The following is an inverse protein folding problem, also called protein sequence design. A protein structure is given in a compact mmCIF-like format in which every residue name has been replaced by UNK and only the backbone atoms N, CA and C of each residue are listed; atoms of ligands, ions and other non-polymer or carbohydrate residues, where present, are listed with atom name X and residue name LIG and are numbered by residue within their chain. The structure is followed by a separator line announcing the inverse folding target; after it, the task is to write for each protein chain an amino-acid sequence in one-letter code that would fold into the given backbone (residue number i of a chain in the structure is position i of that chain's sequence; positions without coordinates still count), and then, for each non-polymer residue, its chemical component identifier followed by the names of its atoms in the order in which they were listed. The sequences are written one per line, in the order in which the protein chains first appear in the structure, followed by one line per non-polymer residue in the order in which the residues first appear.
data_IF_017163266876
#
_entry.id   IF_017163266876
#
_cell.length_a   1.000
_cell.length_b   1.000
_cell.length_c   1.000
_cell.angle_alpha   90.00
_cell.angle_beta   90.00
_cell.angle_gamma   90.00
#
_symmetry.space_group_name_H-M   'P 1'
#
loop_
_entity.id
_entity.type
_entity.pdbx_description
1 polymer ?
#
# COMPACT_ATOMS: atom_id res chain seq x y z
N UNK A 1 -36.34 -3.63 39.82
CA UNK A 1 -35.35 -2.76 39.33
C UNK A 1 -34.06 -3.43 39.04
N UNK A 2 -33.56 -3.99 37.65
CA UNK A 2 -33.95 -3.00 36.02
C UNK A 2 -32.35 -2.22 36.45
N UNK A 3 -31.35 -2.46 35.56
CA UNK A 3 -30.84 -3.29 35.20
C UNK A 3 -29.59 -3.79 35.00
N UNK A 4 -28.89 -5.00 35.22
CA UNK A 4 -27.63 -5.58 35.07
C UNK A 4 -27.49 -6.03 33.37
N UNK A 5 -26.88 -6.23 32.16
CA UNK A 5 -27.48 -6.47 31.26
C UNK A 5 -26.09 -5.82 30.26
N UNK A 6 -25.45 -7.03 29.90
CA UNK A 6 -24.58 -7.17 28.82
C UNK A 6 -23.29 -6.62 28.39
N UNK A 7 -22.23 -7.35 29.04
CA UNK A 7 -21.26 -8.09 29.08
C UNK A 7 -20.34 -9.37 28.87
N UNK A 8 -21.27 -10.11 28.46
CA UNK A 8 -20.92 -11.55 28.16
C UNK A 8 -19.56 -11.74 27.18
N UNK A 9 -18.63 -12.13 28.08
CA UNK A 9 -17.09 -12.90 27.21
C UNK A 9 -17.61 -14.02 26.31
N UNK A 10 -17.03 -13.02 25.16
CA UNK A 10 -16.98 -14.33 23.95
C UNK A 10 -15.90 -15.16 24.49
N UNK A 11 -15.85 -15.89 25.47
CA UNK A 11 -15.02 -17.35 25.52
C UNK A 11 -15.91 -18.63 25.30
N UNK A 12 -15.92 -19.18 24.38
CA UNK A 12 -16.45 -20.63 24.03
C UNK A 12 -17.09 -20.59 22.52
N UNK A 13 -16.61 -21.13 21.32
CA UNK A 13 -16.69 -21.46 19.87
C UNK A 13 -16.24 -23.20 19.61
N UNK A 14 -16.38 -24.17 20.05
CA UNK A 14 -16.15 -25.37 19.75
C UNK A 14 -17.68 -25.92 19.29
N UNK A 15 -18.09 -25.01 18.40
CA UNK A 15 -19.18 -25.37 17.61
C UNK A 15 -19.12 -24.52 15.80
N UNK A 16 -19.06 -25.33 14.42
CA UNK A 16 -18.49 -25.21 13.32
C UNK A 16 -19.44 -25.38 12.90
N UNK A 17 -20.91 -24.70 13.07
CA UNK A 17 -22.57 -24.63 12.59
C UNK A 17 -22.97 -23.39 13.38
N UNK A 18 -22.65 -22.25 13.97
CA UNK A 18 -23.07 -21.30 13.73
C UNK A 18 -22.78 -20.32 12.55
N UNK A 19 -23.65 -19.88 11.37
CA UNK A 19 -23.01 -18.94 10.54
C UNK A 19 -23.53 -17.67 11.01
N UNK A 20 -21.92 -16.63 10.49
CA UNK A 20 -22.04 -15.50 10.60
C UNK A 20 -23.35 -14.45 10.28
N UNK A 21 -23.57 -13.90 11.02
CA UNK A 21 -25.23 -12.52 11.03
C UNK A 21 -25.01 -11.73 10.00
N UNK A 22 -25.17 -11.21 9.36
CA UNK A 22 -24.59 -10.39 8.41
C UNK A 22 -25.25 -8.85 8.86
N UNK A 23 -24.73 -7.35 9.61
CA UNK A 23 -25.07 -6.61 9.78
C UNK A 23 -25.97 -5.83 8.72
N UNK A 24 -26.81 -5.42 8.55
CA UNK A 24 -27.16 -4.16 8.16
C UNK A 24 -26.51 -3.05 7.72
N UNK A 25 -26.49 -2.39 6.50
CA UNK A 25 -25.59 -0.72 6.65
C UNK A 25 -26.11 -0.10 7.36
N UNK A 26 -26.93 0.16 7.99
CA UNK A 26 -27.78 1.05 9.30
C UNK A 26 -27.16 0.58 10.39
N UNK A 27 -27.16 -0.73 10.74
CA UNK A 27 -26.63 -1.06 12.14
C UNK A 27 -24.61 -1.36 12.02
N UNK A 28 -24.09 -1.55 10.74
CA UNK A 28 -22.66 -1.63 10.63
C UNK A 28 -22.23 -0.09 10.80
N UNK A 29 -22.53 1.07 10.30
CA UNK A 29 -22.49 2.38 10.91
C UNK A 29 -22.73 3.08 12.12
N UNK A 30 -23.15 2.30 12.73
CA UNK A 30 -23.44 2.45 14.46
C UNK A 30 -22.24 1.77 15.46
N UNK A 31 -21.09 1.12 14.36
CA UNK A 31 -20.22 0.49 15.64
C UNK A 31 -19.19 1.50 15.65
N UNK A 32 -18.66 1.54 16.57
CA UNK A 32 -16.99 1.60 16.82
C UNK A 32 -15.93 1.30 15.59
N UNK A 33 -15.19 2.02 15.60
CA UNK A 33 -14.33 1.68 14.18
C UNK A 33 -13.91 0.09 14.29
N UNK A 34 -13.30 0.43 15.55
CA UNK A 34 -12.89 -0.92 16.50
C UNK A 34 -13.74 -2.65 16.26
N UNK A 35 -14.51 -2.06 16.21
CA UNK A 35 -16.28 -2.86 16.08
C UNK A 35 -16.41 -2.95 14.78
N UNK A 36 -16.26 -2.60 13.86
CA UNK A 36 -16.51 -2.31 12.49
C UNK A 36 -15.35 -3.20 11.94
N UNK A 37 -13.95 -3.48 12.18
CA UNK A 37 -12.81 -3.35 11.63
C UNK A 37 -13.13 -5.06 12.02
N UNK A 38 -12.94 -5.31 13.11
CA UNK A 38 -13.73 -6.58 14.58
C UNK A 38 -14.81 -7.44 13.00
N UNK A 39 -15.80 -6.53 12.93
CA UNK A 39 -16.57 -7.37 12.13
C UNK A 39 -16.57 -7.52 10.72
N UNK A 40 -15.64 -7.22 10.09
CA UNK A 40 -15.13 -7.45 8.68
C UNK A 40 -14.46 -8.49 8.82
N UNK A 41 -13.30 -8.34 9.75
CA UNK A 41 -12.58 -9.41 10.01
C UNK A 41 -13.19 -10.94 9.84
N UNK A 42 -13.86 -10.97 11.07
CA UNK A 42 -15.02 -11.95 11.13
C UNK A 42 -15.82 -12.91 9.92
N UNK A 43 -16.70 -11.84 8.97
CA UNK A 43 -17.26 -11.69 8.26
C UNK A 43 -16.34 -12.34 6.67
N UNK A 44 -15.19 -11.74 6.82
CA UNK A 44 -14.05 -12.84 5.75
C UNK A 44 -13.52 -13.88 5.92
N UNK A 45 -13.22 -14.14 7.24
CA UNK A 45 -13.39 -15.70 8.20
C UNK A 45 -14.36 -16.52 7.56
N UNK A 46 -15.59 -16.12 8.34
CA UNK A 46 -16.58 -16.82 7.59
C UNK A 46 -17.24 -17.71 6.19
N UNK A 47 -17.00 -16.14 5.14
CA UNK A 47 -16.84 -16.22 3.98
C UNK A 47 -15.96 -17.25 3.14
N UNK A 48 -14.73 -17.70 3.81
CA UNK A 48 -13.75 -18.06 3.42
C UNK A 48 -13.70 -19.75 3.81
N UNK A 49 -14.35 -19.77 5.20
CA UNK A 49 -14.56 -21.17 5.86
C UNK A 49 -15.64 -21.96 4.88
N UNK A 50 -16.42 -21.20 4.92
CA UNK A 50 -17.57 -21.66 3.98
C UNK A 50 -17.69 -21.84 2.47
N UNK A 51 -16.27 -21.47 1.83
CA UNK A 51 -16.42 -21.30 0.44
C UNK A 51 -17.13 -20.48 -0.72
N UNK A 52 -17.54 -19.32 0.24
CA UNK A 52 -18.92 -18.59 -0.80
C UNK A 52 -18.17 -17.32 -0.72
N UNK A 53 -16.83 -17.72 -1.32
CA UNK A 53 -16.18 -16.72 -1.96
C UNK A 53 -16.41 -15.78 -3.52
N UNK A 54 -17.73 -15.68 -3.60
CA UNK A 54 -18.23 -15.14 -5.00
C UNK A 54 -17.47 -13.68 -5.46
N UNK A 55 -16.52 -13.43 -6.53
CA UNK A 55 -15.74 -12.82 -6.97
C UNK A 55 -16.72 -12.46 -8.56
N UNK A 56 -16.58 -11.09 -8.90
CA UNK A 56 -17.43 -10.65 -10.34
C UNK A 56 -16.16 -10.21 -10.96
N UNK A 57 -14.97 -10.93 -11.69
CA UNK A 57 -14.16 -10.19 -11.98
C UNK A 57 -15.25 -9.04 -13.68
N UNK A 58 -16.16 -9.56 -14.42
CA UNK A 58 -16.20 -9.49 -15.58
C UNK A 58 -16.89 -7.75 -15.58
N UNK A 59 -17.84 -8.16 -14.27
CA UNK A 59 -18.83 -6.85 -14.10
C UNK A 59 -18.15 -5.88 -13.16
N UNK A 60 -16.69 -6.32 -12.67
CA UNK A 60 -15.90 -4.94 -12.20
C UNK A 60 -15.22 -4.05 -13.38
N UNK A 61 -14.82 -4.81 -14.89
CA UNK A 61 -14.46 -4.48 -15.63
C UNK A 61 -15.09 -3.52 -15.93
N UNK A 62 -16.23 -4.38 -16.37
CA UNK A 62 -17.27 -3.21 -17.00
C UNK A 62 -17.38 -1.88 -16.74
N UNK A 63 -17.90 -1.94 -15.41
CA UNK A 63 -17.78 -0.27 -14.42
C UNK A 63 -16.39 0.19 -14.76
N UNK A 64 -15.27 -0.69 -14.59
CA UNK A 64 -14.17 0.56 -13.89
C UNK A 64 -13.70 1.48 -14.65
N UNK A 65 -14.06 1.87 -16.06
CA UNK A 65 -13.72 2.60 -17.35
C UNK A 65 -14.86 3.97 -16.16
N UNK A 66 -16.00 3.62 -15.98
CA UNK A 66 -16.22 4.65 -15.30
C UNK A 66 -16.58 4.99 -14.24
N UNK A 67 -15.74 4.60 -13.25
CA UNK A 67 -15.01 4.94 -11.87
C UNK A 67 -13.88 5.29 -12.06
N UNK A 68 -12.63 5.17 -12.93
CA UNK A 68 -11.36 6.01 -13.52
C UNK A 68 -11.84 7.21 -14.08
N UNK A 69 -13.62 7.19 -14.60
CA UNK A 69 -13.73 9.03 -14.84
C UNK A 69 -13.65 9.55 -13.76
N UNK A 70 -14.67 9.01 -12.58
CA UNK A 70 -14.39 9.71 -11.50
C UNK A 70 -13.45 10.33 -10.89
N UNK A 71 -12.77 9.46 -10.51
CA UNK A 71 -11.54 9.57 -10.28
C UNK A 71 -10.43 10.89 -10.73
N UNK A 72 -10.56 11.03 -12.48
CA UNK A 72 -10.16 11.74 -13.29
C UNK A 72 -10.83 13.18 -12.85
N UNK A 73 -11.67 13.65 -12.99
CA UNK A 73 -12.61 14.49 -12.34
C UNK A 73 -11.98 15.04 -10.48
N UNK A 74 -12.13 14.19 -10.10
CA UNK A 74 -11.40 14.17 -8.33
C UNK A 74 -10.14 15.19 -8.70
N UNK A 75 -9.40 14.50 -9.23
CA UNK A 75 -8.36 14.87 -9.90
C UNK A 75 -8.50 16.09 -10.14
N UNK A 76 -8.80 16.23 -11.49
CA UNK A 76 -9.10 18.05 -11.72
C UNK A 76 -9.50 18.85 -10.66
N UNK A 77 -10.41 18.78 -10.17
CA UNK A 77 -10.88 19.63 -8.97
C UNK A 77 -9.68 20.08 -8.15
N UNK A 78 -9.10 18.71 -7.76
CA UNK A 78 -7.97 19.15 -6.65
C UNK A 78 -6.19 19.64 -7.46
N UNK A 79 -6.81 19.59 -8.71
CA UNK A 79 -6.42 20.82 -9.23
C UNK A 79 -4.45 19.92 -9.61
N UNK A 80 -4.81 18.73 -9.57
CA UNK A 80 -3.53 17.49 -9.49
C UNK A 80 -3.46 17.11 -10.73
N UNK A 81 -2.11 17.23 -11.09
CA UNK A 81 -1.18 16.85 -12.44
C UNK A 81 -0.62 15.34 -12.25
N UNK A 82 -0.62 14.87 -13.20
CA UNK A 82 -0.66 13.19 -13.42
C UNK A 82 0.25 13.22 -14.73
N UNK A 83 1.86 12.74 -14.59
CA UNK A 83 2.59 12.89 -15.28
C UNK A 83 3.16 11.35 -15.58
N UNK A 84 3.02 10.37 -16.59
CA UNK A 84 3.90 9.05 -16.99
C UNK A 84 4.99 9.65 -17.31
N UNK A 85 6.13 9.33 -16.93
CA UNK A 85 7.63 9.68 -17.02
C UNK A 85 8.08 8.40 -18.12
N UNK A 86 7.71 7.25 -17.80
CA UNK A 86 7.92 6.51 -19.21
C UNK A 86 6.89 5.02 -18.81
N UNK A 87 6.55 4.71 -19.68
CA UNK A 87 5.87 3.47 -19.58
C UNK A 87 6.64 2.40 -20.43
N UNK A 88 7.44 1.14 -20.03
CA UNK A 88 8.06 0.39 -20.73
C UNK A 88 7.21 -1.24 -20.87
N UNK A 89 5.85 -1.06 -20.11
CA UNK A 89 5.50 -2.33 -20.14
C UNK A 89 5.00 -2.72 -21.36
N UNK A 90 5.45 -3.93 -21.85
CA UNK A 90 4.54 -4.75 -22.82
C UNK A 90 3.49 -5.03 -22.92
N UNK A 91 2.60 -5.37 -23.79
CA UNK A 91 1.32 -6.53 -23.79
C UNK A 91 1.32 -7.61 -23.37
N UNK A 92 1.19 -8.00 -22.11
CA UNK A 92 0.82 -9.30 -22.17
C UNK A 92 -0.73 -10.22 -22.13
N UNK A 93 -0.63 -11.42 -22.51
CA UNK A 93 -1.37 -12.56 -22.33
C UNK A 93 -1.58 -12.70 -21.15
N UNK A 94 -3.24 -12.64 -20.84
CA UNK A 94 -3.28 -12.76 -19.01
C UNK A 94 -3.68 -11.58 -17.92
N UNK A 95 -3.80 -12.12 -17.07
CA UNK A 95 -3.62 -11.27 -15.57
C UNK A 95 -2.31 -10.60 -15.80
N UNK A 96 -2.56 -9.34 -15.07
CA UNK A 96 -0.63 -8.88 -14.42
C UNK A 96 -1.16 -8.19 -13.06
N UNK A 97 0.12 -8.46 -11.89
CA UNK A 97 0.25 -7.79 -10.95
C UNK A 97 1.34 -6.77 -10.83
N UNK A 98 0.16 -5.61 -10.76
CA UNK A 98 1.41 -4.01 -10.85
C UNK A 98 1.59 -3.83 -9.51
N UNK A 99 2.57 -3.87 -9.02
CA UNK A 99 3.71 -3.90 -7.97
C UNK A 99 4.15 -2.68 -8.01
N UNK A 100 3.28 -1.23 -7.01
CA UNK A 100 3.42 -0.04 -7.07
C UNK A 100 4.01 0.25 -5.48
N UNK A 101 5.08 1.71 -5.43
CA UNK A 101 5.80 1.87 -4.53
C UNK A 101 4.52 2.70 -3.82
N UNK A 102 4.67 2.94 -2.41
CA UNK A 102 3.84 3.66 -1.64
C UNK A 102 4.58 4.78 -1.10
N UNK A 103 3.08 6.00 -1.51
CA UNK A 103 3.42 7.30 -0.81
C UNK A 103 2.47 7.78 -0.07
N UNK A 104 1.37 7.60 0.00
CA UNK A 104 0.31 8.08 0.53
C UNK A 104 -0.56 8.94 -0.15
N UNK A 105 -1.42 9.35 0.50
CA UNK A 105 -2.34 10.66 -0.02
C UNK A 105 -3.48 9.81 -1.04
N UNK A 106 -2.49 10.03 -2.47
CA UNK A 106 -3.93 9.74 -3.44
C UNK A 106 -3.26 8.99 -4.37
N UNK A 107 -2.41 8.25 -3.89
CA UNK A 107 -1.61 7.48 -4.64
C UNK A 107 -2.33 5.85 -4.93
N UNK A 108 -2.77 5.58 -4.47
CA UNK A 108 -3.70 4.63 -5.19
C UNK A 108 -4.86 4.81 -6.81
N UNK A 109 -4.98 6.21 -6.49
CA UNK A 109 -5.95 6.66 -7.29
C UNK A 109 -5.56 6.80 -8.74
N UNK A 110 -4.02 7.44 -8.66
CA UNK A 110 -3.14 7.41 -9.25
C UNK A 110 -2.95 6.91 -10.29
N UNK A 111 -2.39 5.71 -9.52
CA UNK A 111 -1.62 4.34 -9.94
C UNK A 111 -2.82 3.94 -10.68
N UNK A 112 -4.28 3.37 -10.47
CA UNK A 112 -5.26 3.21 -11.17
C UNK A 112 -5.85 4.08 -12.67
N UNK A 113 -5.14 5.50 -12.63
CA UNK A 113 -4.96 6.49 -13.56
C UNK A 113 -3.74 6.26 -14.27
N UNK A 114 -2.86 5.51 -13.79
CA UNK A 114 -1.62 5.74 -14.86
C UNK A 114 -2.20 3.63 -15.35
N UNK A 115 -2.05 3.26 -14.58
CA UNK A 115 -2.30 1.78 -15.57
C UNK A 115 -3.28 1.48 -16.19
N UNK A 116 -4.63 2.37 -15.66
CA UNK A 116 -5.87 2.27 -16.81
C UNK A 116 -6.42 1.44 -17.08
N UNK A 117 -6.05 0.11 -16.69
CA UNK A 117 -6.93 -1.33 -16.71
C UNK A 117 -7.53 -1.69 -15.37
N UNK A 118 -8.42 -1.83 -15.24
CA UNK A 118 -9.62 -3.08 -13.95
C UNK A 118 -7.95 -3.44 -13.66
N UNK A 119 -8.08 -3.08 -12.82
CA UNK A 119 -7.29 -4.29 -11.49
C UNK A 119 -7.78 -4.32 -10.07
N UNK A 120 -7.63 -5.53 -9.28
CA UNK A 120 -8.26 -5.48 -7.76
C UNK A 120 -6.98 -5.00 -7.03
N UNK A 121 -7.64 -3.61 -6.18
CA UNK A 121 -6.68 -3.14 -4.64
C UNK A 121 -6.59 -4.19 -3.74
N UNK A 122 -4.88 -4.54 -3.83
CA UNK A 122 -4.80 -5.71 -2.16
C UNK A 122 -4.66 -4.25 -1.38
N UNK A 123 -5.62 -4.55 -0.11
CA UNK A 123 -5.91 -3.13 0.60
C UNK A 123 -5.56 -3.82 2.62
N UNK A 124 -4.89 -3.54 3.23
CA UNK A 124 -4.65 -3.79 4.61
C UNK A 124 -5.33 -2.36 4.85
N UNK A 125 -5.48 -2.70 6.24
CA UNK A 125 -6.21 -2.26 7.41
C UNK A 125 -7.07 -0.98 6.71
N UNK A 126 -8.33 -1.53 6.10
CA UNK A 126 -9.00 -0.16 5.74
C UNK A 126 -9.81 0.75 6.67
N UNK A 127 -10.10 0.28 7.86
CA UNK A 127 -10.51 1.73 8.51
C UNK A 127 -11.51 2.11 8.33
N UNK A 128 -11.62 3.48 7.88
CA UNK A 128 -12.93 4.56 7.73
C UNK A 128 -13.21 4.10 6.46
N UNK A 129 -12.09 3.50 5.18
CA UNK A 129 -12.69 2.80 3.95
C UNK A 129 -13.83 2.39 4.08
N UNK A 130 -14.44 1.44 5.39
CA UNK A 130 -15.50 0.60 5.52
C UNK A 130 -16.94 1.60 5.43
N UNK A 131 -16.57 2.74 5.17
CA UNK A 131 -17.76 3.99 5.63
C UNK A 131 -17.70 5.01 4.59
N UNK A 132 -16.80 5.49 3.99
CA UNK A 132 -16.67 6.82 3.29
C UNK A 132 -16.90 6.43 1.93
N UNK A 133 -17.51 7.34 1.08
CA UNK A 133 -17.72 7.18 -0.42
C UNK A 133 -16.80 6.30 -1.63
N UNK A 134 -14.71 6.63 -0.75
CA UNK A 134 -14.03 6.13 -1.93
C UNK A 134 -13.98 5.19 -1.06
N UNK A 135 -14.37 4.50 -0.69
CA UNK A 135 -14.53 2.66 -0.08
C UNK A 135 -16.05 2.44 -0.96
N UNK A 136 -16.78 2.79 -0.96
CA UNK A 136 -17.72 2.30 -2.22
C UNK A 136 -16.88 2.11 -3.63
N UNK A 137 -16.22 3.36 -3.76
CA UNK A 137 -15.93 3.29 -4.97
C UNK A 137 -14.82 2.24 -5.31
N UNK A 138 -14.16 1.84 -4.32
CA UNK A 138 -13.20 0.66 -4.32
C UNK A 138 -13.81 -0.85 -3.96
N UNK A 139 -14.70 -0.46 -3.28
CA UNK A 139 -15.53 -1.56 -3.34
C UNK A 139 -16.58 -2.28 -5.02
N UNK A 140 -16.88 -1.14 -5.24
CA UNK A 140 -17.37 -1.25 -6.81
C UNK A 140 -15.91 -1.59 -7.65
N UNK A 141 -15.15 -1.12 -7.83
CA UNK A 141 -13.88 -1.32 -8.68
C UNK A 141 -13.76 -2.58 -8.45
N UNK A 142 -13.03 -3.33 -7.34
CA UNK A 142 -12.76 -4.44 -6.61
C UNK A 142 -11.59 -4.23 -6.01
N UNK A 143 -11.55 -4.53 -4.22
CA UNK A 143 -10.69 -4.19 -3.71
C UNK A 143 -10.70 -5.83 -2.42
N UNK A 144 -9.03 -6.35 -2.12
CA UNK A 144 -9.06 -7.21 -1.17
C UNK A 144 -8.92 -6.84 0.13
N UNK A 145 -9.52 -6.59 1.02
CA UNK A 145 -9.13 -6.01 2.34
C UNK A 145 -8.62 -7.39 3.06
N UNK A 146 -7.87 -7.00 4.05
CA UNK A 146 -7.06 -7.57 5.03
C UNK A 146 -6.93 -6.79 6.16
N UNK A 147 -6.92 -7.54 7.88
CA UNK A 147 -6.10 -6.52 8.68
C UNK A 147 -4.74 -7.19 8.86
N UNK A 148 -4.12 -6.42 8.73
CA UNK A 148 -2.23 -6.53 8.70
C UNK A 148 -2.14 -7.46 9.48
N UNK A 149 -2.71 -7.15 10.94
CA UNK A 149 -2.34 -7.68 12.42
C UNK A 149 -2.50 -9.10 12.33
N UNK A 150 -3.61 -9.13 11.83
CA UNK A 150 -4.41 -10.94 11.56
C UNK A 150 -3.47 -11.94 10.79
N UNK A 151 -2.65 -12.87 11.07
CA UNK A 151 -2.17 -13.62 10.10
C UNK A 151 -2.91 -14.52 9.42
N UNK A 152 -4.31 -15.01 9.81
CA UNK A 152 -5.21 -15.54 9.09
C UNK A 152 -6.08 -15.10 8.19
N UNK A 153 -6.30 -13.93 8.39
CA UNK A 153 -6.98 -13.10 7.52
C UNK A 153 -5.94 -12.23 6.10
N UNK A 154 -4.49 -12.19 6.69
CA UNK A 154 -3.57 -11.94 5.44
C UNK A 154 -3.51 -13.54 4.53
N UNK A 155 -3.69 -14.43 4.91
CA UNK A 155 -3.67 -16.04 4.25
C UNK A 155 -4.79 -15.90 3.47
N UNK A 156 -6.31 -15.62 3.96
CA UNK A 156 -7.40 -15.47 3.32
C UNK A 156 -7.25 -14.79 2.33
N UNK A 157 -7.04 -13.24 2.48
CA UNK A 157 -6.33 -12.37 1.61
C UNK A 157 -5.78 -12.58 0.36
N UNK A 158 -4.43 -12.94 0.46
CA UNK A 158 -3.56 -13.90 -0.46
C UNK A 158 -3.98 -14.82 -1.81
N UNK A 159 -4.94 -16.04 -0.73
CA UNK A 159 -5.60 -16.87 -1.53
C UNK A 159 -6.28 -16.29 -2.21
N UNK A 160 -7.15 -15.16 -1.86
CA UNK A 160 -8.56 -14.75 -2.41
C UNK A 160 -7.65 -13.91 -3.97
N UNK A 161 -6.61 -13.50 -3.64
CA UNK A 161 -6.01 -12.54 -4.71
C UNK A 161 -5.44 -13.32 -5.76
N UNK A 162 -4.78 -14.88 -4.95
CA UNK A 162 -4.21 -16.15 -6.15
C UNK A 162 -5.69 -16.34 -6.92
N UNK A 163 -7.02 -16.85 -6.50
CA UNK A 163 -7.93 -16.76 -6.86
C UNK A 163 -8.49 -15.63 -8.11
N UNK A 164 -8.31 -15.00 -7.95
CA UNK A 164 -8.29 -13.84 -8.98
C UNK A 164 -7.69 -13.94 -9.91
N UNK A 165 -6.31 -13.82 -9.47
CA UNK A 165 -5.42 -14.10 -10.76
C UNK A 165 -5.61 -15.40 -11.77
N UNK A 166 -5.48 -16.51 -11.21
CA UNK A 166 -5.88 -17.16 -11.77
C UNK A 166 -7.67 -17.46 -13.10
N UNK A 167 -8.52 -16.90 -12.31
CA UNK A 167 -9.62 -16.39 -12.73
C UNK A 167 -9.57 -14.71 -13.88
N UNK A 168 -8.65 -14.75 -14.41
CA UNK A 168 -8.14 -13.84 -15.01
C UNK A 168 -8.28 -12.08 -14.64
N UNK A 169 -8.40 -12.34 -13.25
CA UNK A 169 -8.44 -10.88 -12.66
C UNK A 169 -6.71 -9.95 -12.27
N UNK A 170 -6.80 -8.78 -13.03
CA UNK A 170 -5.46 -8.13 -12.37
C UNK A 170 -5.33 -7.91 -10.58
N UNK A 171 -3.85 -7.48 -10.13
CA UNK A 171 -4.15 -6.98 -9.03
C UNK A 171 -2.94 -5.74 -9.17
N UNK A 172 -3.52 -4.73 -8.10
CA UNK A 172 -2.69 -4.11 -7.75
C UNK A 172 -2.30 -3.84 -6.33
N UNK A 173 -1.21 -4.01 -6.14
CA UNK A 173 -0.45 -4.53 -4.89
C UNK A 173 0.93 -3.11 -4.37
N UNK A 174 0.38 -2.65 -3.10
CA UNK A 174 1.95 -2.08 -2.67
C UNK A 174 2.92 -3.03 -1.92
N UNK A 175 3.80 -3.42 -2.42
CA UNK A 175 4.44 -5.02 -1.71
C UNK A 175 5.45 -4.01 -0.66
N UNK A 176 5.57 -3.14 -0.18
CA UNK A 176 6.34 -2.25 1.34
C UNK A 176 5.18 -2.76 2.28
N UNK A 177 4.09 -2.80 1.77
CA UNK A 177 2.58 -2.90 3.16
C UNK A 177 2.16 -1.22 3.36
N UNK A 178 3.09 -0.42 3.47
CA UNK A 178 3.11 0.46 4.14
C UNK A 178 3.33 2.39 3.93
N UNK A 179 3.20 2.90 3.88
CA UNK A 179 3.69 4.32 3.10
C UNK A 179 5.39 4.82 3.74
N UNK A 180 6.02 4.71 2.38
CA UNK A 180 7.30 5.36 3.13
C UNK A 180 7.29 6.86 3.27
N UNK A 181 7.27 7.27 4.28
CA UNK A 181 7.48 8.59 5.15
C UNK A 181 9.33 8.54 5.57
N UNK A 182 9.78 7.97 5.05
CA UNK A 182 11.69 8.20 5.20
C UNK A 182 12.47 8.89 4.11
N UNK A 183 12.97 9.84 4.56
CA UNK A 183 13.78 10.87 4.07
C UNK A 183 15.31 9.96 3.28
N UNK A 184 15.55 8.81 3.49
CA UNK A 184 16.53 8.14 3.57
C UNK A 184 16.42 7.00 2.53
N UNK A 185 15.49 6.40 2.56
CA UNK A 185 14.94 5.13 1.60
C UNK A 185 13.94 5.33 0.68
N UNK A 186 14.66 4.79 -0.22
CA UNK A 186 13.78 5.03 -1.65
C UNK A 186 12.71 4.20 -1.81
N UNK A 187 12.70 3.11 -1.47
CA UNK A 187 11.34 2.06 -0.74
C UNK A 187 12.20 1.49 0.48
N UNK A 188 10.69 0.94 1.15
CA UNK A 188 10.95 0.37 2.34
C UNK A 188 11.06 -1.13 1.57
N UNK A 189 11.62 -2.12 2.39
CA UNK A 189 11.80 -3.48 2.42
C UNK A 189 10.34 -4.27 2.30
N UNK A 190 10.10 -4.82 0.99
CA UNK A 190 9.03 -5.24 0.52
C UNK A 190 8.69 -6.37 1.21
N UNK A 191 7.23 -7.00 1.25
CA UNK A 191 7.31 -8.29 1.65
C UNK A 191 6.85 -9.39 0.19
N UNK A 192 7.44 -10.43 1.05
CA UNK A 192 7.23 -11.36 -0.56
C UNK A 192 6.44 -11.87 -0.76
N UNK A 193 5.05 -11.38 -0.72
CA UNK A 193 3.43 -11.73 -0.65
C UNK A 193 3.50 -11.87 -2.46
N UNK A 194 4.00 -10.50 -2.90
CA UNK A 194 3.55 -10.28 -4.02
C UNK A 194 4.39 -11.49 -4.98
N UNK A 195 5.95 -11.62 -4.90
CA UNK A 195 6.78 -12.52 -5.35
C UNK A 195 5.96 -13.84 -5.52
N UNK A 196 5.55 -14.07 -4.42
CA UNK A 196 4.78 -15.54 -4.11
C UNK A 196 3.52 -15.73 -4.78
N UNK A 197 3.02 -14.77 -4.94
CA UNK A 197 1.10 -14.94 -5.64
C UNK A 197 1.77 -15.20 -6.80
N UNK A 198 2.94 -14.44 -7.68
CA UNK A 198 3.26 -14.17 -8.94
C UNK A 198 3.81 -15.39 -9.56
N UNK A 199 4.25 -16.32 -8.92
CA UNK A 199 5.21 -17.30 -9.06
C UNK A 199 3.93 -18.38 -9.31
N UNK A 200 2.66 -18.37 -7.51
CA UNK A 200 1.95 -19.25 -7.90
C UNK A 200 1.05 -19.25 -8.66
N UNK A 201 0.61 -18.51 -10.12
CA UNK A 201 -0.02 -18.26 -10.31
C UNK A 201 0.50 -18.01 -12.31
N UNK A 202 2.20 -18.26 -12.28
CA UNK A 202 2.79 -18.08 -13.76
C UNK A 202 2.21 -16.61 -14.08
N UNK A 203 1.86 -15.41 -13.21
CA UNK A 203 1.79 -14.22 -13.82
C UNK A 203 3.07 -12.82 -13.46
N UNK A 204 2.78 -12.74 -14.73
CA UNK A 204 4.02 -11.63 -14.75
C UNK A 204 3.51 -10.36 -14.07
N UNK A 205 4.40 -9.76 -13.31
CA UNK A 205 4.85 -8.64 -12.35
C UNK A 205 5.16 -7.46 -13.34
N UNK A 206 4.57 -6.46 -13.38
CA UNK A 206 4.63 -5.04 -13.72
C UNK A 206 4.89 -4.33 -12.74
N UNK A 207 6.41 -3.72 -12.21
CA UNK A 207 7.01 -2.50 -11.22
C UNK A 207 6.29 -1.15 -11.96
N UNK A 208 5.88 -0.86 -10.72
CA UNK A 208 5.51 1.03 -10.84
C UNK A 208 6.18 1.57 -10.05
N UNK A 209 7.19 2.59 -9.97
CA UNK A 209 7.18 3.83 -8.65
C UNK A 209 5.98 4.88 -9.26
N UNK A 210 5.21 5.72 -8.49
CA UNK A 210 5.41 6.96 -7.93
C UNK A 210 5.72 7.80 -6.72
N UNK A 211 6.15 9.05 -7.39
CA UNK A 211 6.40 10.62 -6.45
C UNK A 211 5.21 11.47 -6.61
N UNK A 212 4.89 11.92 -5.59
CA UNK A 212 4.55 13.25 -5.37
C UNK A 212 5.60 14.54 -5.12
N UNK A 213 5.44 15.79 -5.90
CA UNK A 213 5.51 17.19 -5.94
C UNK A 213 4.86 17.66 -5.62
N UNK A 214 4.40 18.54 -4.26
CA UNK A 214 3.55 19.57 -4.71
C UNK A 214 2.04 18.95 -5.36
N UNK A 215 1.37 19.18 -6.45
CA UNK A 215 0.62 18.90 -6.70
C UNK A 215 0.89 17.49 -8.13
N UNK A 216 1.76 17.51 -8.55
CA UNK A 216 2.41 16.78 -9.38
C UNK A 216 2.74 15.45 -8.98
N UNK A 217 1.70 14.24 -9.18
CA UNK A 217 2.18 12.72 -9.55
C UNK A 217 2.82 12.46 -10.65
N UNK A 218 4.41 12.02 -10.64
CA UNK A 218 4.99 11.61 -11.30
C UNK A 218 5.20 9.97 -10.91
N UNK A 219 4.62 9.05 -12.46
CA UNK A 219 4.74 7.90 -12.06
C UNK A 219 5.34 7.17 -13.69
N UNK A 220 6.61 6.53 -12.68
CA UNK A 220 6.97 5.87 -13.73
C UNK A 220 6.93 4.16 -13.72
N UNK A 221 6.46 3.21 -15.30
CA UNK A 221 6.09 2.08 -15.27
C UNK A 221 7.26 1.35 -15.58
N UNK A 222 8.07 0.35 -15.18
CA UNK A 222 8.81 -0.58 -15.68
C UNK A 222 8.29 -1.80 -16.50
N UNK A 223 9.48 -2.39 -16.93
CA UNK A 223 9.27 -3.71 -17.49
C UNK A 223 8.84 -4.91 -17.26
N UNK A 224 7.98 -5.44 -17.64
CA UNK A 224 7.47 -6.77 -16.97
C UNK A 224 8.81 -7.71 -16.32
N UNK A 225 8.51 -8.40 -15.37
CA UNK A 225 9.15 -9.53 -14.79
C UNK A 225 8.27 -10.78 -14.94
N UNK A 226 8.71 -11.38 -15.61
CA UNK A 226 8.06 -12.93 -15.61
C UNK A 226 8.18 -13.80 -14.66
N UNK A 227 7.27 -14.14 -13.94
CA UNK A 227 7.13 -14.81 -12.72
C UNK A 227 7.82 -16.44 -13.34
N UNK A 228 7.71 -16.96 -14.23
CA UNK A 228 7.75 -18.23 -14.59
C UNK A 228 8.93 -18.60 -15.08
N UNK A 229 10.10 -17.73 -14.77
CA UNK A 229 11.53 -17.88 -14.81
C UNK A 229 11.96 -17.94 -13.33
N UNK A 230 11.28 -18.16 -12.53
CA UNK A 230 11.24 -18.47 -10.79
C UNK A 230 10.60 -19.70 -10.54
N UNK A 231 11.27 -20.26 -9.87
CA UNK A 231 10.64 -21.53 -8.80
C UNK A 231 10.08 -20.64 -7.23
N UNK A 232 9.22 -21.72 -6.80
CA UNK A 232 9.16 -21.39 -5.40
C UNK A 232 9.89 -21.37 -4.04
N UNK A 233 10.75 -21.62 -4.97
CA UNK A 233 12.21 -21.84 -3.71
C UNK A 233 13.07 -20.34 -4.33
N UNK A 234 12.95 -19.91 -5.40
CA UNK A 234 13.67 -18.23 -5.63
C UNK A 234 12.42 -17.45 -5.29
N UNK A 235 10.98 -17.24 -4.50
CA UNK A 235 10.36 -16.25 -4.04
C UNK A 235 11.12 -15.10 -3.38
N UNK A 236 12.60 -15.53 -2.42
CA UNK A 236 13.28 -14.02 -2.05
C UNK A 236 14.05 -13.18 -2.95
N UNK A 237 14.53 -14.42 -3.96
CA UNK A 237 15.66 -13.94 -4.88
C UNK A 237 14.45 -13.13 -6.11
N UNK A 238 12.91 -13.07 -6.42
CA UNK A 238 12.48 -12.63 -7.13
C UNK A 238 11.84 -11.07 -6.24
N UNK A 239 11.66 -11.49 -5.04
CA UNK A 239 11.26 -10.46 -3.58
C UNK A 239 12.62 -8.96 -4.42
N UNK A 240 13.62 -9.82 -4.03
CA UNK A 240 14.87 -8.58 -4.00
C UNK A 240 15.09 -7.79 -5.49
N UNK A 241 14.88 -8.73 -6.36
CA UNK A 241 14.78 -7.91 -7.84
C UNK A 241 13.61 -7.04 -8.08
N UNK A 242 12.45 -7.57 -7.91
CA UNK A 242 11.43 -6.70 -7.62
C UNK A 242 11.39 -5.32 -6.76
N UNK A 243 12.13 -5.59 -5.50
CA UNK A 243 12.87 -4.21 -4.66
C UNK A 243 13.83 -3.64 -5.85
N UNK A 244 14.47 -3.81 -5.95
CA UNK A 244 15.52 -3.15 -7.03
C UNK A 244 14.89 -2.78 -7.98
N UNK A 245 14.06 -2.91 -8.96
CA UNK A 245 13.76 -2.54 -9.80
C UNK A 245 12.71 -1.29 -9.63
N UNK A 246 11.75 -1.71 -8.33
CA UNK A 246 10.97 -0.14 -7.85
C UNK A 246 11.91 0.97 -7.39
N UNK A 247 13.38 0.51 -6.79
CA UNK A 247 14.24 1.80 -6.71
C UNK A 247 14.48 2.20 -7.52
N UNK A 248 14.83 1.40 -8.77
CA UNK A 248 15.84 1.95 -10.34
C UNK A 248 14.59 2.85 -10.60
N UNK A 249 13.32 2.60 -10.90
CA UNK A 249 12.07 3.51 -11.20
C UNK A 249 12.05 4.77 -10.08
N UNK A 250 11.94 4.41 -9.11
CA UNK A 250 12.75 5.74 -7.92
C UNK A 250 12.92 6.87 -8.40
N UNK A 251 15.12 6.19 -8.46
CA UNK A 251 16.06 7.31 -8.53
C UNK A 251 15.56 8.04 -10.08
N UNK A 252 14.90 6.81 -11.30
CA UNK A 252 14.44 7.70 -12.46
C UNK A 252 13.57 8.82 -12.28
N UNK A 253 12.66 8.74 -11.11
CA UNK A 253 11.73 9.86 -10.81
C UNK A 253 12.39 11.15 -10.22
N UNK A 254 13.68 10.94 -9.29
CA UNK A 254 14.39 11.67 -8.42
C UNK A 254 15.10 12.77 -9.90
N UNK A 255 15.62 11.60 -10.33
CA UNK A 255 16.60 12.19 -11.71
C UNK A 255 15.67 13.47 -12.61
N UNK A 256 14.59 12.69 -12.91
CA UNK A 256 13.65 13.62 -13.71
C UNK A 256 13.18 15.01 -13.07
N UNK A 257 13.22 14.86 -11.57
CA UNK A 257 12.41 16.25 -11.49
C UNK A 257 13.41 17.15 -10.68
N UNK A 258 14.64 16.48 -10.69
CA UNK A 258 16.11 17.29 -11.04
C UNK A 258 16.98 17.51 -9.37
N UNK A 259 17.86 18.12 -9.40
CA UNK A 259 18.57 18.62 -7.96
C UNK A 259 18.27 19.49 -8.00
N UNK A 260 18.45 19.79 -6.50
CA UNK A 260 17.79 21.30 -5.31
C UNK A 260 19.11 20.94 -5.04
N UNK A 261 19.43 22.68 -4.28
CA UNK A 261 20.88 22.55 -3.52
C UNK A 261 20.16 22.44 -2.31
N UNK A 262 20.97 22.19 -1.27
CA UNK A 262 20.73 21.92 0.13
C UNK A 262 20.48 22.83 1.07
N UNK A 263 21.37 24.25 0.47
CA UNK A 263 21.31 25.52 1.15
C UNK A 263 19.53 25.98 0.82
N UNK A 264 18.80 25.30 -0.26
CA UNK A 264 17.43 25.70 -0.41
C UNK A 264 16.22 24.91 0.66
N UNK A 265 16.98 23.64 1.41
CA UNK A 265 15.94 23.02 1.77
C UNK A 265 15.59 23.98 3.00
N UNK A 266 14.46 23.68 3.49
CA UNK A 266 13.97 24.52 5.32
C UNK A 266 14.40 23.53 6.10
N UNK A 267 14.75 23.56 7.02
CA UNK A 267 14.91 22.60 8.64
C UNK A 267 13.74 21.73 8.96
N UNK A 268 12.83 22.60 8.94
CA UNK A 268 11.60 21.77 8.91
C UNK A 268 10.65 21.19 7.48
N UNK A 269 11.35 20.82 6.85
CA UNK A 269 10.88 20.42 5.09
C UNK A 269 10.73 18.69 5.51
N UNK A 270 11.29 18.37 6.30
CA UNK A 270 10.49 16.78 7.29
C UNK A 270 8.85 17.05 7.42
N UNK A 271 8.90 17.12 8.59
CA UNK A 271 7.84 17.50 9.35
C UNK A 271 6.67 18.40 8.42
N UNK A 272 6.71 19.31 8.05
CA UNK A 272 6.01 19.68 6.92
C UNK A 272 5.84 18.65 5.32
N UNK A 273 6.47 18.12 5.03
CA UNK A 273 6.20 16.96 4.13
C UNK A 273 5.49 15.69 4.70
N UNK A 274 5.73 15.03 5.92
CA UNK A 274 4.93 14.41 6.39
C UNK A 274 3.54 14.57 7.15
N UNK A 275 3.58 15.84 7.40
CA UNK A 275 2.55 16.29 7.20
C UNK A 275 0.95 16.80 6.92
N UNK A 276 2.02 16.90 5.37
CA UNK A 276 1.09 17.22 3.92
C UNK A 276 0.69 15.37 3.25
N UNK A 277 1.66 14.42 4.00
CA UNK A 277 1.31 13.30 3.26
C UNK A 277 0.15 12.49 3.92
N UNK A 278 -0.01 13.40 5.31
CA UNK A 278 -0.87 12.65 5.73
C UNK A 278 -2.53 13.66 6.12
N UNK A 279 -1.83 14.70 5.84
CA UNK A 279 -2.95 16.26 5.49
C UNK A 279 -4.35 15.51 4.88
N UNK A 280 -3.55 14.85 3.14
CA UNK A 280 -4.42 14.38 1.92
C UNK A 280 -4.63 13.28 2.27
N UNK A 281 -4.85 12.46 3.34
CA UNK A 281 -5.16 10.83 3.77
C UNK A 281 -6.45 11.43 4.62
N UNK A 282 -7.82 10.77 4.39
CA UNK A 282 -9.03 10.93 5.21
C UNK A 282 -9.31 9.97 6.47
N UNK A 283 -8.35 9.50 6.77
CA UNK A 283 -7.85 8.37 7.43
C UNK A 283 -7.24 8.25 9.18
N UNK A 284 -7.74 8.21 9.84
CA UNK A 284 -7.30 7.84 11.23
C UNK A 284 -5.52 7.13 10.99
N UNK A 285 -5.10 6.85 10.44
CA UNK A 285 -3.88 6.27 10.18
C UNK A 285 -2.59 7.17 10.43
N UNK A 286 -1.60 6.60 11.43
CA UNK A 286 -0.71 7.61 12.08
C UNK A 286 0.78 6.97 11.50
N UNK A 287 1.54 7.96 11.98
CA UNK A 287 3.16 7.36 11.98
C UNK A 287 3.40 5.97 12.87
N UNK A 288 2.82 6.32 13.77
CA UNK A 288 2.71 4.68 14.57
C UNK A 288 2.32 3.54 14.14
N UNK A 289 1.27 3.65 13.51
CA UNK A 289 0.74 2.66 12.73
C UNK A 289 1.46 2.18 11.73
N UNK A 290 2.33 3.12 10.79
CA UNK A 290 3.32 2.75 10.07
C UNK A 290 4.43 1.75 10.62
N UNK A 291 5.43 2.67 11.90
CA UNK A 291 6.08 1.58 12.07
C UNK A 291 5.70 0.35 12.80
N UNK A 292 4.46 -0.21 13.47
CA UNK A 292 4.17 -0.68 13.71
C UNK A 292 3.98 -2.54 12.50
N UNK A 293 3.80 -1.77 11.42
CA UNK A 293 3.52 -2.38 10.14
C UNK A 293 4.24 -2.39 8.84
N UNK A 294 5.26 -2.08 9.22
CA UNK A 294 6.48 -1.92 8.44
C UNK A 294 7.19 -3.00 8.25
N UNK A 295 7.73 -4.00 7.53
CA UNK A 295 8.70 -4.28 7.22
C UNK A 295 9.69 -5.19 8.59
N UNK A 296 9.74 -5.63 9.17
CA UNK A 296 10.78 -5.81 10.58
C UNK A 296 12.01 -6.07 10.00
N UNK A 297 12.92 -4.96 9.48
CA UNK A 297 14.12 -4.61 8.70
C UNK A 297 14.62 -3.93 10.00
N UNK A 298 16.09 -4.26 10.27
CA UNK A 298 17.24 -3.01 11.01
C UNK A 298 17.33 -2.10 9.87
N UNK A 299 17.11 -1.12 10.77
CA UNK A 299 17.69 0.10 9.24
C UNK A 299 18.51 1.31 10.62
N UNK A 300 19.82 0.91 9.65
CA UNK A 300 20.73 2.14 10.79
C UNK A 300 20.10 3.71 11.08
N UNK A 301 19.44 4.16 11.94
CA UNK A 301 19.12 5.49 12.27
C UNK A 301 20.52 6.40 11.94
N UNK A 302 19.81 7.77 11.78
CA UNK A 302 20.37 8.25 11.55
C UNK A 302 21.04 8.84 13.24
N UNK A 303 20.42 9.07 13.65
CA UNK A 303 21.49 9.51 15.32
C UNK A 303 22.61 8.18 15.56
N UNK A 304 22.26 6.98 15.17
CA UNK A 304 22.94 5.93 15.06
C UNK A 304 24.31 6.49 14.39
N UNK A 305 24.35 6.61 12.92
CA UNK A 305 25.00 6.30 11.99
C UNK A 305 25.99 7.43 12.36
N UNK A 306 25.57 8.96 12.62
CA UNK A 306 26.27 9.96 12.92
C UNK A 306 26.73 10.29 14.68
N UNK A 307 26.35 9.50 15.44
CA UNK A 307 26.69 9.37 16.69
C UNK A 307 28.70 8.94 16.89
N UNK A 308 29.28 9.34 16.06
CA UNK A 308 30.28 9.48 15.76
C UNK A 308 30.94 10.95 16.11
N UNK A 309 30.39 11.65 15.72
CA UNK A 309 29.76 13.39 15.78
C UNK A 309 29.56 13.76 17.24
N UNK A 310 29.84 12.93 18.09
CA UNK A 310 29.11 13.20 19.56
C UNK A 310 31.18 13.35 19.99
N UNK A 311 31.59 12.14 19.37
CA UNK A 311 33.31 11.89 20.08
C UNK A 311 34.06 12.33 19.65
N UNK A 312 33.97 13.08 18.55
CA UNK A 312 35.11 13.77 17.51
C UNK A 312 35.22 14.62 18.32
N UNK A 313 37.19 14.58 18.62
CA UNK A 313 37.98 15.74 18.67
C UNK A 313 37.91 17.02 17.58
N UNK A 314 37.68 18.20 18.25
CA UNK A 314 37.90 19.29 17.01
C UNK A 314 39.28 19.46 16.85
N UNK A 315 40.01 19.29 15.64
CA UNK A 315 41.13 19.82 14.55
C UNK A 315 41.37 20.22 13.70
N UNK A 316 41.89 20.76 13.17
CA UNK A 316 41.99 21.57 11.93
C UNK A 316 41.88 20.70 10.45
N UNK A 317 41.68 19.07 10.64
CA UNK A 317 41.81 18.49 9.65
C UNK A 317 40.32 18.00 10.05
N UNK A 318 39.60 18.44 10.88
CA UNK A 318 38.34 17.56 10.47
C UNK A 318 36.93 19.15 10.93
N UNK A 319 37.94 20.15 11.06
CA UNK A 319 37.01 21.64 11.12
C UNK A 319 35.42 21.47 10.24
N UNK A 320 35.81 21.43 8.95
CA UNK A 320 34.89 20.80 8.02
C UNK A 320 33.53 20.00 8.09
N UNK A 321 33.52 19.29 9.19
CA UNK A 321 32.31 18.21 10.23
C UNK A 321 31.43 19.39 11.12
N UNK A 322 32.29 19.70 12.17
CA UNK A 322 31.48 20.54 12.90
C UNK A 322 31.03 21.80 12.50
N UNK A 323 31.10 22.58 10.87
CA UNK A 323 30.66 23.52 10.59
C UNK A 323 29.11 23.27 10.51
N UNK A 324 28.56 22.43 10.91
CA UNK A 324 26.74 21.79 10.81
C UNK A 324 26.83 21.70 12.22
N UNK A 325 27.41 21.57 13.14
CA UNK A 325 27.00 21.21 14.93
C UNK A 325 26.24 22.61 15.19
N UNK A 326 26.07 23.77 13.99
CA UNK A 326 25.67 25.30 14.91
C UNK A 326 24.58 25.79 13.79
N UNK A 327 24.18 25.01 13.05
CA UNK A 327 22.95 25.28 11.75
C UNK A 327 21.54 24.50 11.99
N UNK A 328 21.76 23.26 13.07
CA UNK A 328 20.27 22.49 12.66
C UNK A 328 19.58 22.88 13.93
#
# INVERSE_FOLDING_TARGET
MILSTGLGKLSGMNDKTASFCKLSRRKRMKLSQEQLDEYWLNYRIDRYERGINKINIYGRKLIHPILLTIVKIERLILKEKLIIIKNEHTKVKGPIIYAATHIGGHDVERCFEAIKKHAFLFLGDPKEIYRNASGILLYLNGVICLETRNKYDRKIAKETAIEILKRGGNLLIYPEGVWNISENILVNRIFKGTASMAIKTDVTIVPLAIEQYENKFLVNIGKNIDSKDYSEKEIDKLTDYLQDKLAELKLEILEYNGIVSRDSLDVELKEKWVENIFAKADFSYTVQDIYDTQYPDEYDKADEVFSFMEKLEPKKENAFLLRYRYKR
#
